data_IF_610919306801
#
_entry.id   IF_610919306801
#
_cell.length_a   1.000
_cell.length_b   1.000
_cell.length_c   1.000
_cell.angle_alpha   90.00
_cell.angle_beta   90.00
_cell.angle_gamma   90.00
#
_symmetry.space_group_name_H-M   'P 1'
#
loop_
_entity.id
_entity.type
_entity.pdbx_description
1 polymer ?
#
# COMPACT_ATOMS: atom_id res chain seq x y z
N UNK A 1 17.45 -6.37 -55.21
CA UNK A 1 18.27 -5.89 -53.88
C UNK A 1 18.27 -4.45 -53.21
N UNK A 2 17.02 -3.84 -53.49
CA UNK A 2 17.15 -2.37 -52.67
C UNK A 2 16.08 -2.54 -52.19
N UNK A 3 15.00 -3.68 -51.66
CA UNK A 3 14.30 -3.17 -50.53
C UNK A 3 14.53 -4.06 -49.11
N UNK A 4 15.91 -4.87 -49.07
CA UNK A 4 16.48 -4.56 -48.00
C UNK A 4 17.32 -3.46 -47.27
N UNK A 5 17.68 -2.77 -48.28
CA UNK A 5 18.55 -1.44 -47.84
C UNK A 5 17.12 -0.19 -47.42
N UNK A 6 15.97 -0.32 -48.13
CA UNK A 6 15.22 0.51 -47.40
C UNK A 6 14.70 0.12 -45.99
N UNK A 7 14.22 -0.76 -45.75
CA UNK A 7 14.39 -1.94 -44.19
C UNK A 7 15.03 -1.46 -43.27
N UNK A 8 16.89 -1.62 -43.90
CA UNK A 8 17.88 -1.04 -42.89
C UNK A 8 18.13 0.43 -42.43
N UNK A 9 17.46 1.37 -43.20
CA UNK A 9 17.35 2.66 -43.33
C UNK A 9 16.12 3.10 -42.03
N UNK A 10 14.95 2.39 -42.53
CA UNK A 10 13.65 2.92 -41.35
C UNK A 10 14.12 2.15 -39.58
N UNK A 11 14.99 0.95 -39.85
CA UNK A 11 15.06 0.63 -38.43
C UNK A 11 16.35 1.63 -37.90
N UNK A 12 17.21 1.61 -38.92
CA UNK A 12 18.42 3.11 -38.32
C UNK A 12 17.33 4.20 -38.18
N UNK A 13 16.69 4.51 -38.56
CA UNK A 13 15.83 5.81 -38.05
C UNK A 13 15.00 6.03 -36.82
N UNK A 14 14.40 4.64 -36.97
CA UNK A 14 13.71 3.97 -35.69
C UNK A 14 14.83 4.27 -34.42
N UNK A 15 16.03 3.36 -34.59
CA UNK A 15 17.31 3.38 -33.43
C UNK A 15 17.26 4.65 -33.46
N UNK A 16 17.67 5.67 -34.16
CA UNK A 16 18.44 7.09 -33.82
C UNK A 16 16.93 7.94 -33.32
N UNK A 17 15.86 8.28 -33.22
CA UNK A 17 14.98 8.71 -32.88
C UNK A 17 14.85 8.06 -31.30
N UNK A 18 15.13 6.77 -31.41
CA UNK A 18 14.29 6.35 -29.85
C UNK A 18 15.75 6.71 -28.94
N UNK A 19 16.86 6.66 -29.72
CA UNK A 19 18.46 7.37 -28.97
C UNK A 19 18.79 8.99 -28.49
N UNK A 20 17.94 9.35 -29.61
CA UNK A 20 17.52 11.06 -29.11
C UNK A 20 16.58 11.40 -27.69
N UNK A 21 15.46 10.18 -27.77
CA UNK A 21 14.21 10.36 -26.83
C UNK A 21 15.46 9.86 -25.31
N UNK A 22 15.97 9.19 -25.72
CA UNK A 22 16.67 8.56 -24.66
C UNK A 22 17.97 9.45 -23.98
N UNK A 23 19.03 10.28 -25.02
CA UNK A 23 19.36 11.08 -24.30
C UNK A 23 19.18 12.24 -24.13
N UNK A 24 17.77 12.97 -24.72
CA UNK A 24 17.26 14.26 -24.52
C UNK A 24 16.71 14.06 -23.26
N UNK A 25 16.17 12.90 -22.61
CA UNK A 25 15.85 12.24 -21.20
C UNK A 25 17.10 12.21 -20.46
N UNK A 26 18.10 11.61 -20.85
CA UNK A 26 19.70 11.36 -19.95
C UNK A 26 19.89 13.04 -19.61
N UNK A 27 20.15 13.68 -20.91
CA UNK A 27 20.56 15.36 -20.21
C UNK A 27 19.69 16.37 -19.56
N UNK A 28 18.25 15.81 -19.78
CA UNK A 28 17.07 16.61 -19.15
C UNK A 28 17.27 17.14 -17.65
N UNK A 29 17.25 18.43 -16.82
CA UNK A 29 17.37 19.26 -15.49
C UNK A 29 17.38 18.42 -14.18
N UNK A 30 16.78 17.00 -14.57
CA UNK A 30 16.74 16.04 -12.94
C UNK A 30 18.07 15.42 -12.68
N UNK A 31 19.27 15.29 -13.41
CA UNK A 31 20.54 14.91 -13.30
C UNK A 31 21.05 15.20 -12.09
N UNK A 32 20.19 16.04 -11.22
CA UNK A 32 21.55 16.63 -9.81
C UNK A 32 20.82 16.17 -8.60
N UNK A 33 19.64 14.97 -8.98
CA UNK A 33 19.11 14.42 -7.65
C UNK A 33 19.76 13.20 -7.59
N UNK A 34 20.46 12.69 -6.83
CA UNK A 34 21.46 11.22 -6.62
C UNK A 34 19.95 10.18 -6.01
N UNK A 35 20.58 9.05 -6.46
CA UNK A 35 20.02 7.85 -6.79
C UNK A 35 20.47 6.81 -7.52
N UNK A 36 19.96 5.39 -7.31
CA UNK A 36 20.10 3.95 -7.40
C UNK A 36 20.33 4.32 -9.43
N UNK A 37 21.28 4.13 -10.30
CA UNK A 37 21.26 3.74 -11.45
C UNK A 37 20.52 2.96 -11.94
N UNK A 38 19.68 1.55 -11.39
CA UNK A 38 18.79 1.38 -12.34
C UNK A 38 17.46 1.95 -12.24
N UNK A 39 17.29 2.62 -11.15
CA UNK A 39 16.01 3.18 -11.36
C UNK A 39 15.98 5.04 -12.07
N UNK A 40 17.05 4.87 -12.56
CA UNK A 40 17.08 5.89 -13.52
C UNK A 40 16.95 5.82 -15.23
N UNK A 41 17.12 4.24 -15.16
CA UNK A 41 16.73 4.09 -16.53
C UNK A 41 15.09 2.76 -16.68
N UNK A 42 14.95 2.08 -15.74
CA UNK A 42 13.57 1.57 -15.94
C UNK A 42 13.15 1.19 -14.43
N UNK A 43 11.75 0.63 -14.49
CA UNK A 43 11.06 0.47 -13.31
C UNK A 43 11.78 -1.15 -12.69
N UNK A 44 13.02 -1.56 -13.02
CA UNK A 44 13.15 -2.84 -12.68
C UNK A 44 13.77 -2.62 -11.31
N UNK A 45 14.63 -1.75 -10.97
CA UNK A 45 15.39 -1.53 -9.42
C UNK A 45 13.60 -1.49 -8.67
N UNK A 46 12.69 -0.66 -9.11
CA UNK A 46 11.78 -0.48 -8.20
C UNK A 46 10.61 -2.05 -8.22
N UNK A 47 11.10 -3.02 -9.12
CA UNK A 47 10.05 -4.04 -9.02
C UNK A 47 11.02 -5.03 -8.42
N UNK A 48 12.08 -5.02 -8.35
CA UNK A 48 13.25 -5.88 -7.31
C UNK A 48 12.97 -5.24 -5.87
N UNK A 49 12.67 -3.65 -5.77
CA UNK A 49 12.52 -3.24 -4.03
C UNK A 49 11.49 -3.82 -3.66
N UNK A 50 10.17 -3.72 -4.58
CA UNK A 50 8.91 -3.95 -4.28
C UNK A 50 8.44 -5.41 -3.63
N UNK A 51 9.45 -6.27 -4.91
CA UNK A 51 9.88 -7.85 -3.96
C UNK A 51 9.63 -7.92 -3.14
N UNK A 52 11.18 -7.30 -2.45
CA UNK A 52 11.39 -7.19 -1.16
C UNK A 52 11.04 -7.06 0.23
N UNK A 53 9.33 -6.19 -0.17
CA UNK A 53 8.78 -5.89 0.85
C UNK A 53 9.39 -4.72 1.90
N UNK A 54 10.15 -4.14 2.05
CA UNK A 54 10.75 -3.05 2.82
C UNK A 54 11.01 -1.77 2.67
N UNK A 55 10.06 -1.44 1.28
CA UNK A 55 10.14 0.11 0.84
C UNK A 55 10.12 0.55 1.79
N UNK A 56 9.80 1.07 2.77
CA UNK A 56 9.68 2.16 3.93
C UNK A 56 11.26 2.14 4.79
N UNK A 57 11.83 1.33 5.14
CA UNK A 57 13.15 1.14 5.03
C UNK A 57 14.45 1.87 4.51
N UNK A 58 13.74 1.27 3.11
CA UNK A 58 14.83 1.63 2.04
C UNK A 58 14.66 3.26 1.93
N UNK A 59 13.33 3.13 2.02
CA UNK A 59 13.12 4.94 1.39
C UNK A 59 14.06 5.86 2.66
N UNK A 60 13.97 5.54 4.06
CA UNK A 60 14.42 6.36 5.00
C UNK A 60 16.14 6.16 4.88
N UNK A 61 16.39 4.75 4.29
CA UNK A 61 18.22 4.80 4.13
C UNK A 61 18.42 5.89 3.31
N UNK A 62 17.98 5.71 2.00
CA UNK A 62 17.96 6.85 0.84
C UNK A 62 17.78 8.34 1.28
N UNK A 63 16.70 8.56 2.33
CA UNK A 63 16.82 10.10 2.38
C UNK A 63 17.85 10.13 3.57
N UNK A 64 18.78 9.30 4.00
CA UNK A 64 20.07 9.57 4.81
C UNK A 64 20.87 9.59 4.31
N UNK A 65 20.78 9.24 3.29
CA UNK A 65 22.41 8.79 2.18
C UNK A 65 22.10 10.13 1.06
N UNK A 66 21.07 10.51 0.28
CA UNK A 66 21.01 11.30 -0.82
C UNK A 66 20.32 12.82 0.16
N UNK A 67 19.60 13.07 1.30
CA UNK A 67 19.06 13.92 1.48
C UNK A 67 17.66 13.94 1.30
N UNK A 68 16.74 15.34 1.53
CA UNK A 68 15.08 15.39 1.90
C UNK A 68 14.04 15.03 1.18
N UNK A 69 15.03 15.03 -0.48
CA UNK A 69 14.42 14.13 -1.54
C UNK A 69 15.17 13.62 -2.54
N UNK A 70 14.76 12.49 -2.21
CA UNK A 70 15.28 11.07 -3.31
C UNK A 70 14.17 10.90 -4.69
N UNK A 71 14.47 10.59 -5.64
CA UNK A 71 14.07 10.11 -6.76
C UNK A 71 13.60 9.03 -6.60
N UNK A 72 13.09 7.91 -5.95
CA UNK A 72 13.33 6.29 -6.42
C UNK A 72 12.49 6.23 -7.53
N UNK A 73 11.75 6.94 -8.16
CA UNK A 73 10.73 6.12 -9.21
C UNK A 73 10.82 7.58 -10.43
N UNK A 74 10.62 7.53 -11.63
CA UNK A 74 10.67 8.44 -12.80
C UNK A 74 9.41 9.57 -12.39
N UNK A 75 9.70 10.84 -12.29
CA UNK A 75 9.10 11.59 -12.13
C UNK A 75 7.72 11.88 -13.32
N UNK A 76 6.46 10.75 -13.67
CA UNK A 76 5.80 11.09 -14.97
C UNK A 76 5.18 11.98 -14.02
N UNK A 77 4.94 13.07 -15.27
CA UNK A 77 3.96 14.04 -14.75
C UNK A 77 2.40 13.96 -14.55
N UNK A 78 2.23 12.39 -14.79
CA UNK A 78 0.35 12.00 -14.46
C UNK A 78 0.20 11.38 -13.73
N UNK A 79 1.53 11.16 -12.67
CA UNK A 79 0.85 10.31 -11.60
C UNK A 79 1.04 11.30 -10.33
N UNK A 80 -0.23 11.70 -9.91
CA UNK A 80 -0.51 12.39 -8.81
C UNK A 80 -0.98 11.71 -7.84
N UNK A 81 -1.11 11.65 -6.70
CA UNK A 81 -1.70 11.24 -5.45
C UNK A 81 -2.75 11.79 -4.83
N UNK A 82 -3.85 11.66 -4.60
CA UNK A 82 -5.22 12.97 -3.42
C UNK A 82 -4.36 13.49 -2.79
N UNK A 83 -3.25 12.91 -1.91
CA UNK A 83 -2.77 13.82 -0.74
C UNK A 83 -1.88 14.79 -1.04
N UNK A 84 -0.70 14.41 -1.91
CA UNK A 84 0.35 15.36 -2.23
C UNK A 84 0.09 16.65 -3.30
N UNK A 85 -1.10 16.37 -4.11
CA UNK A 85 -0.72 16.85 -5.05
C UNK A 85 -1.59 18.49 -5.03
N UNK A 86 -0.62 19.87 -5.46
CA UNK A 86 -0.72 20.56 -5.19
C UNK A 86 -1.48 21.90 -6.16
N UNK A 87 -2.23 21.22 -6.70
CA UNK A 87 -3.33 21.99 -8.02
C UNK A 87 -4.38 21.87 -7.41
N UNK A 88 -5.06 22.83 -6.66
CA UNK A 88 -6.14 22.81 -6.43
C UNK A 88 -7.62 22.47 -7.35
N UNK A 89 -7.50 22.94 -8.61
CA UNK A 89 -8.49 22.37 -9.65
C UNK A 89 -8.51 20.63 -10.39
N UNK A 90 -7.05 20.26 -10.15
CA UNK A 90 -6.94 18.98 -10.27
C UNK A 90 -7.39 17.95 -8.69
N UNK A 91 -6.73 18.57 -7.79
CA UNK A 91 -7.69 17.84 -6.62
C UNK A 91 -8.82 17.88 -6.39
N UNK A 92 -9.47 19.06 -6.60
CA UNK A 92 -11.10 19.16 -6.51
C UNK A 92 -11.45 18.15 -7.53
N UNK A 93 -11.32 17.51 -8.96
CA UNK A 93 -11.40 16.71 -9.41
C UNK A 93 -11.75 15.40 -9.48
N UNK A 94 -10.32 15.47 -8.53
CA UNK A 94 -10.01 13.86 -7.77
C UNK A 94 -10.66 13.42 -6.66
N UNK A 95 -10.54 14.64 -5.54
CA UNK A 95 -11.30 14.72 -4.37
C UNK A 95 -13.01 14.17 -4.65
N UNK A 96 -13.26 14.86 -6.35
CA UNK A 96 -14.93 14.53 -6.25
C UNK A 96 -15.30 13.00 -6.12
N UNK A 97 -14.27 12.31 -7.12
CA UNK A 97 -13.92 10.77 -7.11
C UNK A 97 -14.23 9.82 -6.47
N UNK A 98 -13.43 10.31 -4.74
CA UNK A 98 -13.80 9.39 -3.28
C UNK A 98 -14.69 10.23 -2.55
N UNK A 99 -15.40 11.14 -2.49
CA UNK A 99 -15.86 12.13 -1.92
C UNK A 99 -17.38 11.43 -1.06
N UNK A 100 -18.31 10.64 -2.33
CA UNK A 100 -19.03 9.87 -2.29
C UNK A 100 -18.83 8.60 -0.81
N UNK A 101 -17.66 8.40 -0.74
CA UNK A 101 -17.41 6.76 0.12
C UNK A 101 -17.06 7.45 1.70
N UNK A 102 -17.30 8.86 1.89
CA UNK A 102 -16.93 9.27 2.92
C UNK A 102 -18.28 9.83 3.23
N UNK A 103 -19.21 9.82 2.45
CA UNK A 103 -21.27 10.82 2.65
C UNK A 103 -21.36 10.06 3.99
N UNK A 104 -21.96 10.86 5.05
CA UNK A 104 -23.02 10.28 6.02
C UNK A 104 -23.75 8.83 5.91
N UNK A 105 -24.57 8.56 4.51
CA UNK A 105 -24.96 7.67 4.72
C UNK A 105 -23.95 6.37 3.99
N UNK A 106 -22.87 6.48 3.07
CA UNK A 106 -21.85 5.52 3.45
C UNK A 106 -21.24 5.10 4.51
N UNK A 107 -21.01 6.31 5.60
CA UNK A 107 -20.26 5.74 6.34
C UNK A 107 -21.55 5.34 8.19
N UNK A 108 -22.45 5.81 7.57
CA UNK A 108 -23.56 4.65 8.76
C UNK A 108 -23.48 3.51 8.33
N UNK A 109 -23.72 3.10 6.68
CA UNK A 109 -23.14 1.55 6.16
C UNK A 109 -22.27 0.78 7.04
N UNK A 110 -21.14 1.53 7.50
CA UNK A 110 -20.56 0.35 8.12
C UNK A 110 -20.40 0.69 9.48
N UNK A 111 -21.32 1.17 10.11
CA UNK A 111 -21.51 1.19 11.83
C UNK A 111 -21.72 -0.48 12.41
N UNK A 112 -22.53 -1.33 11.63
CA UNK A 112 -22.80 -3.03 12.12
C UNK A 112 -21.27 -3.47 12.05
N UNK A 113 -20.91 -3.19 11.22
CA UNK A 113 -19.26 -4.07 10.73
C UNK A 113 -17.86 -3.37 11.70
N UNK A 114 -18.21 -2.17 12.40
CA UNK A 114 -17.42 -1.95 13.57
C UNK A 114 -18.11 -2.27 14.54
N UNK A 115 -19.18 -1.97 15.02
CA UNK A 115 -19.64 -2.17 16.32
C UNK A 115 -19.31 -3.59 16.26
N UNK A 116 -19.52 -4.77 14.98
CA UNK A 116 -19.09 -6.20 15.30
C UNK A 116 -17.56 -6.35 15.51
N UNK A 117 -17.14 -6.12 15.34
CA UNK A 117 -15.73 -5.72 15.52
C UNK A 117 -15.22 -5.01 16.86
N UNK A 118 -16.33 -4.34 17.33
CA UNK A 118 -15.67 -3.57 18.99
C UNK A 118 -16.51 -4.52 19.85
N UNK A 119 -17.57 -5.11 19.71
CA UNK A 119 -17.50 -6.63 20.65
C UNK A 119 -17.08 -7.46 21.03
N UNK A 120 -16.20 -7.94 19.73
CA UNK A 120 -15.75 -8.78 20.00
C UNK A 120 -14.17 -8.50 20.59
N UNK A 121 -13.66 -7.27 20.19
CA UNK A 121 -12.64 -6.79 21.02
C UNK A 121 -12.79 -6.59 22.57
N UNK A 122 -14.18 -6.43 23.09
CA UNK A 122 -14.69 -5.98 24.46
C UNK A 122 -14.82 -7.50 24.98
N UNK A 123 -15.10 -8.59 24.05
CA UNK A 123 -14.94 -9.73 24.67
C UNK A 123 -13.82 -10.56 25.50
N UNK A 124 -12.46 -10.11 24.77
CA UNK A 124 -11.72 -10.76 24.52
C UNK A 124 -10.47 -10.21 25.74
N UNK A 125 -10.99 -8.82 25.47
CA UNK A 125 -10.48 -7.85 26.49
C UNK A 125 -11.13 -7.92 28.11
N UNK A 126 -12.54 -8.76 28.22
CA UNK A 126 -13.14 -9.06 29.11
C UNK A 126 -12.08 -10.95 29.51
N UNK A 127 -11.94 -11.50 28.91
CA UNK A 127 -11.68 -13.33 28.86
C UNK A 127 -9.86 -12.83 29.31
N UNK A 128 -9.15 -11.95 28.44
CA UNK A 128 -8.35 -11.48 29.00
C UNK A 128 -7.95 -10.94 31.10
N UNK A 129 -8.48 -9.97 31.43
CA UNK A 129 -8.73 -9.63 32.53
C UNK A 129 -9.57 -10.71 33.47
N UNK A 130 -10.07 -11.44 32.75
CA UNK A 130 -11.15 -12.83 33.67
C UNK A 130 -9.67 -14.25 34.18
N UNK A 131 -9.14 -13.95 33.24
CA UNK A 131 -7.96 -15.17 33.20
C UNK A 131 -6.47 -14.35 34.02
N UNK A 132 -6.20 -13.10 34.16
CA UNK A 132 -5.60 -12.57 35.30
C UNK A 132 -5.37 -13.11 36.58
N UNK A 133 -4.79 -13.61 37.23
CA UNK A 133 -4.33 -14.07 38.45
C UNK A 133 -4.88 -12.70 39.34
N UNK A 134 -5.45 -13.14 40.59
CA UNK A 134 -5.98 -12.40 41.86
C UNK A 134 -4.60 -12.07 42.43
N UNK A 135 -3.96 -10.89 42.17
CA UNK A 135 -2.53 -10.99 43.14
C UNK A 135 -1.20 -10.30 42.15
N UNK A 136 -1.02 -10.55 41.17
CA UNK A 136 -0.33 -9.55 40.30
C UNK A 136 -0.85 -8.56 39.63
N UNK A 137 -0.48 -7.17 40.45
CA UNK A 137 -0.29 -5.81 39.37
C UNK A 137 -1.12 -5.54 38.12
N UNK A 138 -2.26 -6.02 37.43
CA UNK A 138 -3.17 -5.71 36.35
C UNK A 138 -2.54 -6.73 35.52
N UNK A 139 -3.06 -7.53 34.60
CA UNK A 139 -2.64 -8.23 33.28
C UNK A 139 -1.96 -7.12 32.41
N UNK A 140 -0.72 -7.09 32.12
CA UNK A 140 0.28 -6.88 31.17
C UNK A 140 -0.68 -7.18 29.78
N UNK A 141 -1.06 -6.08 29.11
CA UNK A 141 -2.24 -6.25 27.60
C UNK A 141 -1.06 -5.99 26.45
N UNK A 142 -0.75 -6.56 25.83
CA UNK A 142 0.26 -5.90 24.58
C UNK A 142 -1.02 -5.81 23.63
N UNK A 143 -1.57 -4.16 23.15
CA UNK A 143 -2.06 -3.58 22.06
C UNK A 143 -1.83 -3.74 21.08
N UNK A 144 -0.69 -3.99 20.35
CA UNK A 144 0.13 -4.40 19.67
C UNK A 144 -0.46 -5.54 18.70
N UNK A 145 -0.07 -7.08 19.71
CA UNK A 145 -0.60 -8.14 19.39
C UNK A 145 -2.12 -8.42 18.97
N UNK A 146 -2.82 -7.57 19.51
CA UNK A 146 -4.51 -7.61 20.05
C UNK A 146 -4.73 -6.69 18.76
N UNK A 147 -4.25 -6.07 17.83
CA UNK A 147 -4.54 -4.95 16.92
C UNK A 147 -4.62 -5.97 16.01
N UNK A 148 -3.27 -7.23 15.30
CA UNK A 148 -3.37 -7.76 14.79
C UNK A 148 -3.84 -8.73 14.29
N UNK A 149 -3.89 -9.54 15.76
CA UNK A 149 -5.22 -10.48 15.66
C UNK A 149 -6.91 -9.82 15.16
N UNK A 150 -7.03 -8.57 15.93
CA UNK A 150 -8.37 -8.34 15.36
C UNK A 150 -8.52 -8.08 13.91
N UNK A 151 -7.00 -7.26 12.70
CA UNK A 151 -7.06 -7.53 11.44
C UNK A 151 -7.32 -8.89 11.10
N UNK A 152 -6.58 -9.78 11.86
CA UNK A 152 -6.92 -11.23 10.98
C UNK A 152 -8.88 -11.41 11.12
N UNK A 153 -8.89 -11.51 12.31
CA UNK A 153 -10.57 -11.96 12.43
C UNK A 153 -11.35 -11.34 11.81
N UNK A 154 -11.47 -10.45 11.75
CA UNK A 154 -12.24 -9.46 10.62
C UNK A 154 -12.31 -9.82 8.79
N UNK A 155 -11.23 -10.40 8.60
CA UNK A 155 -10.80 -10.98 7.66
C UNK A 155 -11.43 -12.51 7.16
N UNK A 156 -11.20 -13.06 8.85
CA UNK A 156 -12.25 -14.34 8.55
C UNK A 156 -13.40 -14.35 9.18
N UNK A 157 -13.95 -13.72 9.68
CA UNK A 157 -15.74 -13.40 9.56
C UNK A 157 -15.79 -13.11 8.81
N UNK A 158 -15.84 -12.06 7.88
CA UNK A 158 -15.79 -11.78 6.49
C UNK A 158 -15.95 -12.96 5.30
N UNK A 159 -15.36 -14.02 5.50
CA UNK A 159 -14.64 -15.26 4.48
C UNK A 159 -15.91 -16.38 5.45
N UNK A 160 -15.54 -16.32 6.56
CA UNK A 160 -16.69 -17.02 7.65
C UNK A 160 -18.16 -16.96 7.12
N UNK A 161 -18.62 -16.57 6.31
CA UNK A 161 -20.22 -16.41 6.62
C UNK A 161 -21.45 -17.55 6.91
N UNK A 162 -20.85 -18.80 7.80
CA UNK A 162 -20.98 -19.61 8.48
C UNK A 162 -20.42 -19.72 10.41
N UNK A 163 -20.52 -18.27 10.66
CA UNK A 163 -20.12 -18.26 12.51
C UNK A 163 -20.92 -18.68 13.01
N UNK A 164 -22.44 -19.36 12.15
CA UNK A 164 -23.88 -19.60 13.21
C UNK A 164 -23.51 -21.74 13.30
N UNK A 165 -22.77 -22.02 12.59
CA UNK A 165 -22.34 -23.22 12.67
C UNK A 165 -21.45 -23.68 13.33
N UNK A 166 -20.07 -22.95 13.55
CA UNK A 166 -18.88 -22.74 14.07
C UNK A 166 -19.09 -22.77 15.57
N UNK A 167 -19.85 -21.72 15.91
CA UNK A 167 -20.45 -21.60 17.58
C UNK A 167 -21.14 -22.65 17.85
N UNK A 168 -21.96 -23.73 17.23
CA UNK A 168 -22.63 -24.63 17.23
C UNK A 168 -21.93 -26.23 17.42
N UNK A 169 -21.09 -26.09 16.84
CA UNK A 169 -19.98 -26.86 16.87
C UNK A 169 -18.81 -27.09 17.92
N UNK A 170 -18.55 -25.82 18.05
CA UNK A 170 -17.97 -25.33 19.55
C UNK A 170 -18.64 -25.59 20.83
N UNK A 171 -19.64 -25.47 20.91
CA UNK A 171 -20.82 -25.88 22.42
C UNK A 171 -20.64 -27.15 22.23
N UNK A 172 -21.04 -28.07 21.53
CA UNK A 172 -21.49 -29.30 21.30
C UNK A 172 -20.01 -30.00 21.64
N UNK A 173 -18.61 -29.82 21.16
CA UNK A 173 -17.44 -30.06 21.67
C UNK A 173 -17.32 -30.10 23.12
N UNK A 174 -17.69 -28.64 23.70
CA UNK A 174 -17.40 -28.41 25.23
C UNK A 174 -18.52 -29.32 25.75
N UNK A 175 -19.66 -29.91 25.88
CA UNK A 175 -20.14 -30.50 26.64
C UNK A 175 -20.50 -32.40 26.34
N UNK A 176 -19.31 -32.45 25.76
CA UNK A 176 -19.08 -33.98 25.64
C UNK A 176 -18.03 -33.99 26.25
#
# INVERSE_FOLDING_TARGET
>A
MHAGFSLWLMLALALCVRLQDIWRTCISRLRSIPGPFLARFTRLWFLYKSYHGSFHLENIEMHMNYGPIVLWKHPDPKIFTLFADRDSKRHAETRRKFQNMYSLSSLKSYEPYVDECAEIFKQRFHETVSRARPGSGGAELDIGHWRNVMLSMSLVTSHTRNVSEFSMRAKTRMAS
#
